data_IF_232365974428
#
_entry.id   IF_232365974428
#
_cell.length_a   1.000
_cell.length_b   1.000
_cell.length_c   1.000
_cell.angle_alpha   90.00
_cell.angle_beta   90.00
_cell.angle_gamma   90.00
#
_symmetry.space_group_name_H-M   'P 1'
#
loop_
_entity.id
_entity.type
_entity.pdbx_description
1 polymer ?
#
# COMPACT_ATOMS: atom_id res chain seq x y z
N UNK A 1 -81.34 -44.24 -12.45
CA UNK A 1 -79.81 -44.89 -12.79
C UNK A 1 -79.04 -43.63 -12.68
N UNK A 2 -77.97 -43.33 -11.55
CA UNK A 2 -77.62 -41.93 -11.78
C UNK A 2 -75.90 -42.33 -12.06
N UNK A 3 -75.80 -42.11 -13.44
CA UNK A 3 -73.91 -42.59 -13.56
C UNK A 3 -73.23 -41.02 -13.13
N UNK A 4 -72.41 -41.77 -11.84
CA UNK A 4 -71.66 -40.80 -11.16
C UNK A 4 -70.40 -40.89 -12.46
N UNK A 5 -69.75 -40.06 -12.83
CA UNK A 5 -68.41 -40.28 -13.55
C UNK A 5 -67.81 -40.62 -12.41
N UNK A 6 -67.06 -41.51 -12.81
CA UNK A 6 -65.31 -42.14 -12.06
C UNK A 6 -64.49 -41.14 -12.04
N UNK A 7 -63.68 -40.15 -11.25
CA UNK A 7 -62.96 -39.43 -11.89
C UNK A 7 -61.58 -40.17 -11.84
N UNK A 8 -61.11 -40.23 -13.07
CA UNK A 8 -59.98 -41.04 -13.78
C UNK A 8 -58.93 -40.37 -12.47
N UNK A 9 -57.98 -41.49 -12.16
CA UNK A 9 -56.75 -41.27 -11.47
C UNK A 9 -55.95 -40.13 -11.41
N UNK A 10 -55.84 -40.18 -12.72
CA UNK A 10 -54.93 -38.94 -13.56
C UNK A 10 -55.53 -37.34 -13.17
N UNK A 11 -56.26 -36.92 -13.08
CA UNK A 11 -57.43 -35.84 -12.82
C UNK A 11 -57.27 -35.57 -11.70
N UNK A 12 -56.68 -36.25 -10.41
CA UNK A 12 -56.48 -36.07 -9.06
C UNK A 12 -54.98 -35.42 -8.86
N UNK A 13 -54.44 -35.40 -9.73
CA UNK A 13 -52.91 -34.46 -9.85
C UNK A 13 -52.63 -33.68 -10.84
N UNK A 14 -54.10 -32.81 -11.06
CA UNK A 14 -53.68 -31.67 -11.87
C UNK A 14 -53.84 -30.61 -10.21
N UNK A 15 -52.74 -29.77 -10.96
CA UNK A 15 -52.32 -28.56 -10.14
C UNK A 15 -53.27 -27.63 -9.78
N UNK A 16 -54.78 -27.44 -10.45
CA UNK A 16 -55.25 -26.63 -9.73
C UNK A 16 -55.96 -27.39 -8.86
N UNK A 17 -56.35 -28.16 -8.67
CA UNK A 17 -57.11 -29.25 -7.89
C UNK A 17 -55.88 -29.62 -6.44
N UNK A 18 -54.61 -29.54 -6.98
CA UNK A 18 -53.85 -29.27 -5.80
C UNK A 18 -53.65 -28.28 -4.91
N UNK A 19 -53.76 -27.20 -6.09
CA UNK A 19 -53.64 -26.30 -5.43
C UNK A 19 -55.30 -25.48 -4.85
N UNK A 20 -56.50 -26.12 -4.95
CA UNK A 20 -57.60 -26.00 -4.12
C UNK A 20 -57.58 -27.01 -2.83
N UNK A 21 -56.80 -28.05 -2.93
CA UNK A 21 -56.79 -28.83 -1.45
C UNK A 21 -55.90 -28.21 -0.88
N UNK A 22 -54.91 -27.78 -0.84
CA UNK A 22 -53.70 -26.62 -0.24
C UNK A 22 -54.62 -25.47 -0.12
N UNK A 23 -55.33 -25.03 -0.60
CA UNK A 23 -56.35 -23.75 -0.30
C UNK A 23 -57.42 -24.22 1.24
N UNK A 24 -57.79 -25.37 1.55
CA UNK A 24 -58.54 -26.01 2.10
C UNK A 24 -57.83 -26.25 3.12
N UNK A 25 -56.97 -27.01 3.51
CA UNK A 25 -55.86 -27.16 4.42
C UNK A 25 -56.14 -25.74 5.54
N UNK A 26 -55.94 -26.22 6.67
CA UNK A 26 -55.97 -25.37 8.16
C UNK A 26 -54.70 -24.30 8.23
N UNK A 27 -53.51 -24.65 7.66
CA UNK A 27 -52.23 -23.76 6.98
C UNK A 27 -52.47 -23.24 6.41
N UNK A 28 -53.60 -23.44 4.54
CA UNK A 28 -53.68 -22.44 3.59
C UNK A 28 -54.56 -21.51 3.75
N UNK A 29 -55.82 -22.03 4.72
CA UNK A 29 -56.54 -20.67 5.14
C UNK A 29 -55.78 -20.15 5.81
N UNK A 30 -55.10 -20.39 7.28
CA UNK A 30 -54.21 -19.77 7.96
C UNK A 30 -53.10 -18.77 7.31
N UNK A 31 -52.57 -19.08 6.27
CA UNK A 31 -51.68 -18.64 5.42
C UNK A 31 -52.61 -17.30 4.63
N UNK A 32 -53.36 -17.52 4.17
CA UNK A 32 -54.23 -16.79 3.35
C UNK A 32 -55.05 -15.15 4.73
N UNK A 33 -55.23 -15.83 5.32
CA UNK A 33 -55.78 -14.81 6.28
C UNK A 33 -54.69 -13.66 7.32
N UNK A 34 -53.19 -14.30 6.87
CA UNK A 34 -52.38 -13.19 7.43
C UNK A 34 -51.29 -12.58 5.90
N UNK A 35 -52.26 -11.87 5.25
CA UNK A 35 -51.84 -10.96 4.64
C UNK A 35 -50.44 -10.43 4.69
N UNK A 36 -50.09 -9.84 5.70
CA UNK A 36 -49.23 -9.41 6.24
C UNK A 36 -47.55 -10.30 5.76
N UNK A 37 -47.92 -11.11 6.92
CA UNK A 37 -46.93 -12.91 6.73
C UNK A 37 -46.81 -13.08 5.28
N UNK A 38 -47.36 -13.54 4.73
CA UNK A 38 -47.26 -13.70 3.14
C UNK A 38 -46.32 -12.85 2.41
N UNK A 39 -47.09 -11.45 2.67
CA UNK A 39 -45.75 -9.80 1.86
C UNK A 39 -44.60 -10.48 2.44
N UNK A 40 -44.51 -10.56 4.05
CA UNK A 40 -43.29 -10.29 4.58
C UNK A 40 -42.27 -11.58 4.20
N UNK A 41 -42.78 -13.23 4.23
CA UNK A 41 -41.80 -14.33 3.34
C UNK A 41 -42.00 -14.10 1.80
N UNK A 42 -42.69 -13.45 1.20
CA UNK A 42 -42.37 -12.94 0.10
C UNK A 42 -40.67 -12.02 0.18
N UNK A 43 -40.87 -11.28 0.50
CA UNK A 43 -39.79 -10.32 0.97
C UNK A 43 -38.91 -10.86 1.86
N UNK A 44 -38.94 -11.33 2.96
CA UNK A 44 -37.59 -12.36 3.36
C UNK A 44 -36.98 -13.05 3.04
N UNK A 45 -37.34 -13.66 1.60
CA UNK A 45 -36.21 -14.15 0.71
C UNK A 45 -34.65 -14.00 0.19
N UNK A 46 -35.37 -11.92 -0.34
CA UNK A 46 -34.22 -11.42 -0.90
C UNK A 46 -33.20 -11.28 0.34
N UNK A 47 -33.33 -10.49 1.65
CA UNK A 47 -32.63 -10.46 2.64
C UNK A 47 -31.54 -11.43 3.12
N UNK A 48 -32.32 -12.89 3.14
CA UNK A 48 -32.01 -14.29 3.25
C UNK A 48 -31.00 -14.55 2.09
N UNK A 49 -31.15 -14.09 0.92
CA UNK A 49 -30.20 -14.33 -0.03
C UNK A 49 -28.73 -13.79 0.20
N UNK A 50 -29.09 -12.57 0.32
CA UNK A 50 -27.88 -11.44 0.62
C UNK A 50 -27.26 -11.46 1.89
N UNK A 51 -27.38 -12.26 3.04
CA UNK A 51 -27.26 -12.83 4.00
C UNK A 51 -26.47 -13.87 3.84
N UNK A 52 -26.90 -15.20 3.11
CA UNK A 52 -26.29 -16.20 2.53
C UNK A 52 -24.68 -15.94 2.06
N UNK A 53 -24.91 -14.90 0.46
CA UNK A 53 -24.19 -14.64 -0.49
C UNK A 53 -22.87 -13.61 0.88
N UNK A 54 -23.39 -12.61 1.93
CA UNK A 54 -22.33 -12.32 2.64
C UNK A 54 -21.63 -13.64 3.55
N UNK A 55 -22.14 -14.25 4.17
CA UNK A 55 -21.78 -15.17 4.42
C UNK A 55 -20.79 -15.90 4.30
N UNK A 56 -21.66 -16.30 2.48
CA UNK A 56 -20.38 -17.07 2.02
C UNK A 56 -18.81 -16.02 1.31
N UNK A 57 -19.29 -15.20 1.11
CA UNK A 57 -18.17 -13.89 0.65
C UNK A 57 -17.38 -14.06 1.92
N UNK A 58 -17.68 -13.88 3.50
CA UNK A 58 -16.89 -13.62 4.63
C UNK A 58 -16.06 -14.87 4.73
N UNK A 59 -16.51 -16.18 4.79
CA UNK A 59 -16.52 -17.48 4.73
C UNK A 59 -15.13 -17.89 3.70
N UNK A 60 -15.41 -17.62 2.82
CA UNK A 60 -14.67 -17.99 1.72
C UNK A 60 -13.54 -16.84 1.25
N UNK A 61 -13.71 -15.41 1.45
CA UNK A 61 -12.59 -14.82 1.13
C UNK A 61 -12.18 -13.90 2.15
N UNK A 62 -12.59 -13.37 3.23
CA UNK A 62 -12.46 -12.81 3.83
C UNK A 62 -11.68 -13.52 5.46
N UNK A 63 -12.36 -14.08 5.83
CA UNK A 63 -11.79 -15.08 7.14
C UNK A 63 -10.45 -15.84 6.74
N UNK A 64 -10.20 -16.73 5.68
CA UNK A 64 -9.48 -16.94 5.16
C UNK A 64 -7.82 -16.12 4.96
N UNK A 65 -8.39 -15.23 4.73
CA UNK A 65 -7.70 -14.37 4.48
C UNK A 65 -6.72 -13.09 5.31
N UNK A 66 -7.80 -12.78 6.08
CA UNK A 66 -7.44 -12.36 7.96
C UNK A 66 -6.90 -13.38 8.38
N UNK A 67 -7.17 -14.43 8.80
CA UNK A 67 -6.07 -15.43 9.07
C UNK A 67 -4.60 -15.53 8.68
N UNK A 68 -4.65 -15.58 7.00
CA UNK A 68 -3.24 -14.96 6.73
C UNK A 68 -2.20 -14.08 6.98
N UNK A 69 -2.92 -12.91 6.86
CA UNK A 69 -2.62 -11.98 7.09
C UNK A 69 -2.27 -11.46 8.77
N UNK A 70 -2.91 -12.30 9.30
CA UNK A 70 -2.75 -12.14 10.87
C UNK A 70 -1.26 -12.69 11.28
N UNK A 71 -0.78 -13.64 10.82
CA UNK A 71 0.97 -14.34 10.82
C UNK A 71 1.97 -13.56 9.81
N UNK A 72 1.14 -12.22 9.36
CA UNK A 72 2.78 -11.31 9.21
C UNK A 72 3.06 -10.31 9.94
N UNK A 73 4.05 -9.91 9.59
CA UNK A 73 5.31 -9.29 10.78
C UNK A 73 6.11 -8.18 9.96
N UNK A 74 6.13 -7.34 10.10
CA UNK A 74 7.46 -6.23 9.65
C UNK A 74 8.60 -7.20 9.65
N UNK A 75 9.63 -7.40 8.80
CA UNK A 75 11.17 -7.28 8.80
C UNK A 75 11.99 -6.48 8.01
N UNK A 76 13.32 -6.81 8.68
CA UNK A 76 14.23 -5.93 7.95
C UNK A 76 14.98 -7.72 7.38
N UNK A 77 15.59 -7.51 6.36
CA UNK A 77 16.47 -8.64 5.62
C UNK A 77 17.81 -8.03 4.96
N UNK A 78 18.78 -8.85 5.06
CA UNK A 78 20.09 -8.62 5.21
C UNK A 78 19.90 -8.35 3.56
N UNK A 79 20.74 -7.55 2.85
CA UNK A 79 20.37 -8.00 0.68
C UNK A 79 22.50 -7.58 0.73
N UNK A 80 23.26 -7.12 1.20
CA UNK A 80 25.00 -6.64 0.96
C UNK A 80 25.15 -5.86 2.21
N UNK A 81 26.55 -6.25 2.45
CA UNK A 81 27.61 -5.98 2.93
C UNK A 81 27.95 -4.51 2.62
N UNK A 82 28.58 -3.93 3.49
CA UNK A 82 29.07 -2.66 3.21
C UNK A 82 30.36 -2.98 2.44
N UNK A 83 30.84 -1.48 1.51
CA UNK A 83 32.00 -1.67 0.22
C UNK A 83 32.85 -1.09 1.10
N UNK A 84 33.72 -1.79 2.23
CA UNK A 84 34.48 -1.23 2.60
C UNK A 84 34.81 -0.45 3.74
N UNK A 85 35.89 -0.27 4.47
CA UNK A 85 35.99 -0.01 6.09
C UNK A 85 35.48 1.54 6.38
N UNK A 86 34.83 2.24 5.54
CA UNK A 86 34.22 3.75 5.69
C UNK A 86 33.18 3.20 6.16
N UNK A 87 32.37 1.87 5.26
CA UNK A 87 30.95 1.80 5.47
C UNK A 87 30.69 1.11 6.20
N UNK A 88 31.53 0.66 7.34
CA UNK A 88 31.62 -1.07 8.16
C UNK A 88 30.26 -0.21 9.11
N UNK A 89 30.61 0.75 9.64
CA UNK A 89 29.84 1.43 11.06
C UNK A 89 28.11 1.92 10.97
N UNK A 90 27.72 1.80 9.33
CA UNK A 90 26.42 2.02 8.57
C UNK A 90 25.72 1.32 8.40
N UNK A 91 24.69 1.22 8.59
CA UNK A 91 23.21 0.40 7.73
C UNK A 91 22.19 1.49 7.11
N UNK A 92 22.29 0.74 6.12
CA UNK A 92 21.13 0.81 5.18
C UNK A 92 19.74 0.61 5.00
N UNK A 93 18.52 1.01 5.51
CA UNK A 93 17.36 0.51 5.34
C UNK A 93 16.81 0.89 3.85
N UNK A 94 16.65 0.15 2.99
CA UNK A 94 15.51 0.43 1.91
C UNK A 94 13.91 0.38 1.86
N UNK A 95 13.17 1.05 1.33
CA UNK A 95 11.77 1.26 2.23
C UNK A 95 10.95 1.46 0.77
N UNK A 96 9.91 0.79 0.16
CA UNK A 96 9.26 0.61 -0.77
C UNK A 96 7.77 1.77 -0.85
N UNK A 97 7.63 1.99 -2.08
CA UNK A 97 6.22 2.68 -2.38
C UNK A 97 5.34 2.12 -2.01
N UNK A 98 3.99 3.00 -2.46
CA UNK A 98 2.73 2.24 -2.21
C UNK A 98 2.23 1.46 -3.42
N UNK A 99 1.79 0.36 -2.84
CA UNK A 99 0.77 -0.63 -3.43
C UNK A 99 2.43 -2.01 -3.30
N UNK A 100 3.72 -1.38 -2.41
CA UNK A 100 4.46 -2.80 -2.33
C UNK A 100 4.81 -3.58 -0.93
N UNK A 101 4.92 -4.68 -0.87
CA UNK A 101 5.42 -5.10 0.70
C UNK A 101 6.27 -5.30 0.91
N UNK A 102 7.86 -5.16 0.25
CA UNK A 102 8.82 -5.63 0.40
C UNK A 102 10.24 -4.74 -0.48
N UNK A 103 11.01 -3.98 0.04
CA UNK A 103 12.11 -4.03 -0.31
C UNK A 103 12.92 -4.38 -1.45
N UNK A 104 13.40 -5.72 -1.04
CA UNK A 104 14.44 -6.30 -1.52
C UNK A 104 14.80 -6.36 -2.62
N UNK A 105 14.11 -6.63 -3.86
CA UNK A 105 14.12 -6.28 -5.33
C UNK A 105 14.25 -5.13 -5.40
N UNK A 106 14.22 -3.74 -5.15
CA UNK A 106 14.73 -2.25 -4.77
C UNK A 106 16.11 -2.61 -4.56
N UNK A 107 16.54 -2.63 -3.13
CA UNK A 107 17.71 -2.80 -2.50
C UNK A 107 18.76 -3.93 -3.57
N UNK A 108 18.49 -4.56 -3.79
CA UNK A 108 19.07 -5.29 -4.94
C UNK A 108 19.45 -4.50 -6.19
N UNK A 109 18.54 -4.03 -6.53
CA UNK A 109 18.94 -2.86 -7.90
C UNK A 109 19.98 -1.69 -7.85
N UNK A 110 19.92 -1.16 -6.40
CA UNK A 110 20.61 -0.43 -5.93
C UNK A 110 22.26 -0.69 -5.34
N UNK A 111 22.95 -1.88 -5.28
CA UNK A 111 23.89 -2.42 -5.29
C UNK A 111 25.10 -1.24 -4.73
N UNK A 112 25.00 0.34 -5.14
CA UNK A 112 25.58 1.33 -4.84
C UNK A 112 25.47 2.08 -3.28
N UNK A 113 24.11 1.22 -2.88
CA UNK A 113 24.00 1.46 -1.58
C UNK A 113 24.71 1.45 -0.47
N UNK A 114 25.40 0.68 -0.87
CA UNK A 114 26.56 -0.45 0.38
C UNK A 114 27.38 0.18 0.06
N UNK A 115 28.19 0.93 -0.46
CA UNK A 115 28.87 2.78 -0.40
C UNK A 115 28.89 3.08 0.82
N UNK A 116 27.66 3.55 1.43
CA UNK A 116 26.58 4.25 2.20
C UNK A 116 26.97 3.00 3.81
N UNK A 117 26.93 1.57 3.73
CA UNK A 117 26.58 0.99 4.48
C UNK A 117 26.14 -0.16 4.54
N UNK A 118 25.34 -1.00 5.51
CA UNK A 118 25.41 -2.44 4.97
C UNK A 118 23.95 -2.57 4.78
N UNK A 119 23.00 -2.96 3.32
CA UNK A 119 22.31 -2.57 3.06
C UNK A 119 20.97 -3.64 3.55
N UNK A 120 20.05 -3.37 3.81
CA UNK A 120 19.22 -4.26 4.64
C UNK A 120 17.68 -3.26 4.05
N UNK A 121 16.45 -4.50 3.14
CA UNK A 121 15.76 -4.54 2.94
C UNK A 121 14.42 -4.05 4.15
N UNK A 122 13.93 -3.31 3.95
CA UNK A 122 12.16 -3.49 4.95
C UNK A 122 11.10 -3.90 4.39
N UNK A 123 10.44 -5.08 5.16
CA UNK A 123 9.36 -5.97 4.59
C UNK A 123 8.44 -4.99 5.82
N UNK A 124 7.06 -4.23 4.94
CA UNK A 124 5.76 -4.02 5.96
C UNK A 124 5.63 -5.14 6.47
N UNK A 125 4.53 -4.78 7.98
CA UNK A 125 3.48 -5.90 7.70
C UNK A 125 2.19 -5.24 7.13
N UNK A 126 1.74 -7.08 6.33
CA UNK A 126 0.79 -6.83 5.33
C UNK A 126 -0.78 -6.55 6.06
N UNK A 127 -1.03 -6.27 7.48
CA UNK A 127 -1.61 -5.65 7.90
C UNK A 127 -1.94 -4.27 7.87
N UNK A 128 -0.88 -3.58 7.79
CA UNK A 128 -0.99 -2.07 7.97
C UNK A 128 0.61 -1.66 8.22
N UNK A 129 1.02 -0.69 8.77
CA UNK A 129 2.11 0.05 8.52
C UNK A 129 2.16 1.17 10.50
N UNK A 130 3.40 0.42 10.81
CA UNK A 130 3.62 0.87 12.07
C UNK A 130 4.61 1.28 12.55
N UNK A 131 5.24 2.87 12.08
CA UNK A 131 6.52 3.26 11.83
C UNK A 131 7.35 2.68 13.10
N UNK A 132 6.69 2.92 14.25
CA UNK A 132 7.49 2.72 15.57
C UNK A 132 7.67 1.25 15.72
N UNK A 133 7.18 0.49 15.46
CA UNK A 133 7.57 -1.13 15.25
C UNK A 133 8.74 -0.54 14.40
N UNK A 134 8.92 -0.64 13.28
CA UNK A 134 9.79 -0.69 12.41
C UNK A 134 10.90 -0.04 12.51
N UNK A 135 10.78 1.00 13.61
CA UNK A 135 11.86 1.84 13.81
C UNK A 135 12.80 1.28 15.30
N UNK A 136 12.05 0.54 16.21
CA UNK A 136 12.16 -0.71 17.13
C UNK A 136 13.27 -1.85 16.80
N UNK A 137 12.52 -2.63 15.29
CA UNK A 137 12.91 -3.10 14.87
C UNK A 137 14.62 -3.33 14.04
N UNK A 138 14.72 -1.60 13.40
CA UNK A 138 16.08 -1.44 12.88
C UNK A 138 17.19 -0.85 14.40
N UNK A 139 16.41 -0.83 15.60
CA UNK A 139 17.21 -0.53 16.43
C UNK A 139 17.59 -1.45 16.75
N UNK A 140 17.03 -2.81 17.40
CA UNK A 140 17.29 -4.14 17.67
C UNK A 140 18.00 -4.73 16.77
N UNK A 141 18.27 -4.54 15.53
CA UNK A 141 18.90 -5.13 14.22
C UNK A 141 20.66 -4.85 13.97
N UNK A 142 20.81 -3.62 14.57
CA UNK A 142 21.67 -2.55 14.31
C UNK A 142 22.37 -2.57 15.87
N UNK A 143 21.83 -2.60 16.69
CA UNK A 143 22.61 -2.78 18.36
C UNK A 143 23.10 -4.47 18.09
N UNK A 144 22.36 -5.62 17.64
CA UNK A 144 23.10 -6.86 17.14
C UNK A 144 24.21 -6.84 16.25
N UNK A 145 24.18 -6.00 15.45
CA UNK A 145 25.32 -5.71 14.72
C UNK A 145 26.25 -4.81 15.00
N UNK A 146 25.85 -4.13 16.28
CA UNK A 146 27.70 -2.63 16.47
C UNK A 146 27.49 -1.76 15.61
N UNK A 147 26.31 -1.12 15.02
CA UNK A 147 26.39 -0.59 13.69
C UNK A 147 25.69 0.83 14.78
N UNK A 148 26.12 2.03 14.97
CA UNK A 148 25.53 2.99 15.72
C UNK A 148 24.72 4.01 13.94
N UNK A 149 24.97 3.65 13.07
CA UNK A 149 24.34 4.90 12.20
C UNK A 149 23.81 4.21 11.18
N UNK A 150 23.00 5.07 10.51
CA UNK A 150 21.71 4.57 9.82
C UNK A 150 21.58 5.54 8.85
N UNK A 151 21.08 5.06 7.95
CA UNK A 151 20.18 5.60 6.58
C UNK A 151 19.23 4.78 6.17
N UNK A 152 18.32 5.55 6.23
CA UNK A 152 17.31 5.62 5.49
C UNK A 152 16.88 5.85 3.90
N UNK A 153 16.83 5.06 2.70
CA UNK A 153 16.27 5.24 1.61
C UNK A 153 15.11 4.75 1.53
N UNK A 154 13.83 5.77 1.05
CA UNK A 154 12.71 5.74 0.57
C UNK A 154 12.18 5.97 -0.59
N UNK A 155 11.65 5.13 -1.15
CA UNK A 155 10.80 5.58 -2.48
C UNK A 155 9.22 5.61 -2.78
N UNK A 156 9.10 6.93 -3.36
CA UNK A 156 7.61 7.50 -3.51
C UNK A 156 7.19 7.65 -1.97
N UNK A 157 6.12 6.93 -2.14
CA UNK A 157 5.58 6.91 -0.15
C UNK A 157 6.32 6.56 0.64
N UNK A 158 7.72 5.52 0.67
CA UNK A 158 8.42 4.93 1.43
C UNK A 158 9.18 6.19 1.77
N UNK A 159 9.43 7.44 1.34
CA UNK A 159 10.31 8.08 1.60
C UNK A 159 9.26 9.02 3.09
N UNK A 160 7.61 9.25 3.05
CA UNK A 160 7.08 9.62 4.40
C UNK A 160 7.45 8.94 5.14
N UNK A 161 7.54 7.45 4.77
CA UNK A 161 7.67 6.51 6.60
C UNK A 161 9.08 6.41 6.51
N UNK A 162 9.91 6.44 6.02
CA UNK A 162 11.43 6.70 5.83
C UNK A 162 11.98 8.13 6.97
N UNK A 163 11.11 9.12 6.56
CA UNK A 163 11.12 10.50 7.19
C UNK A 163 10.37 10.48 8.58
N UNK A 164 9.26 9.25 9.26
CA UNK A 164 8.91 9.20 10.33
C UNK A 164 9.85 8.45 11.45
N UNK A 165 9.91 7.66 10.45
CA UNK A 165 11.21 6.53 11.31
C UNK A 165 12.88 7.38 11.64
N UNK A 166 12.80 7.95 10.60
CA UNK A 166 14.01 8.76 11.09
C UNK A 166 13.81 9.72 12.09
N UNK A 167 12.62 10.57 12.36
CA UNK A 167 12.20 11.39 13.69
C UNK A 167 12.26 10.41 14.77
N UNK A 168 11.71 8.79 14.92
CA UNK A 168 11.42 8.13 15.78
C UNK A 168 13.19 7.62 15.99
N UNK A 169 13.98 7.58 15.36
CA UNK A 169 15.27 7.37 15.57
C UNK A 169 16.43 8.08 16.12
N UNK A 170 15.74 9.47 15.25
CA UNK A 170 16.60 11.09 15.74
C UNK A 170 16.35 11.51 17.15
N UNK A 171 15.17 11.26 17.79
CA UNK A 171 14.14 11.37 19.24
C UNK A 171 14.54 10.58 19.98
N UNK A 172 14.37 8.89 19.98
CA UNK A 172 14.40 8.29 20.57
C UNK A 172 15.09 6.60 20.88
N UNK A 173 15.86 7.13 20.28
CA UNK A 173 17.10 5.82 19.98
C UNK A 173 18.44 6.43 20.80
N UNK A 174 19.33 5.55 20.31
CA UNK A 174 20.61 5.92 20.54
C UNK A 174 21.62 6.17 18.77
N UNK A 175 20.92 5.36 18.05
CA UNK A 175 21.15 5.35 16.82
C UNK A 175 21.37 7.19 16.34
N UNK A 176 22.81 7.44 15.14
CA UNK A 176 22.66 8.35 14.36
C UNK A 176 22.39 8.10 13.20
N UNK A 177 21.01 8.94 12.66
CA UNK A 177 20.48 8.94 11.41
C UNK A 177 21.40 9.55 10.74
N UNK A 178 22.11 9.55 9.69
CA UNK A 178 23.54 10.15 8.77
C UNK A 178 22.34 10.93 7.73
N UNK A 179 21.73 10.17 6.97
CA UNK A 179 20.85 10.50 5.82
C UNK A 179 19.29 10.09 5.84
N UNK A 180 18.88 11.02 4.96
CA UNK A 180 17.46 10.21 5.05
C UNK A 180 16.94 10.54 3.21
N UNK A 181 16.90 9.75 1.98
CA UNK A 181 16.98 9.68 0.89
C UNK A 181 15.64 9.58 0.30
N UNK A 182 15.19 10.71 -0.29
CA UNK A 182 13.62 10.89 -0.67
C UNK A 182 13.95 11.05 -2.06
N UNK A 183 13.34 9.31 -2.56
CA UNK A 183 13.26 9.36 -3.90
C UNK A 183 11.48 9.44 -4.74
N UNK A 184 11.35 10.83 -5.50
CA UNK A 184 10.20 11.14 -5.57
C UNK A 184 9.17 11.01 -4.82
N UNK A 185 9.54 11.53 -3.64
CA UNK A 185 8.44 11.36 -2.24
C UNK A 185 7.70 12.53 -2.20
N UNK A 186 6.61 12.11 -1.69
CA UNK A 186 5.40 13.41 -1.47
C UNK A 186 5.29 13.69 -0.31
N UNK A 187 5.94 15.18 0.07
CA UNK A 187 5.75 15.34 1.45
C UNK A 187 4.61 15.98 1.74
N UNK A 188 3.80 15.94 1.27
CA UNK A 188 1.79 16.09 1.86
C UNK A 188 0.82 15.44 0.72
N UNK A 189 -0.18 15.64 1.11
CA UNK A 189 -1.17 15.42 0.05
C UNK A 189 -0.72 16.11 -0.97
N UNK A 190 -1.20 17.77 -1.23
CA UNK A 190 -0.82 18.38 -2.58
C UNK A 190 0.40 17.87 -3.04
N UNK A 191 1.26 17.47 -3.18
CA UNK A 191 2.41 17.04 -3.43
C UNK A 191 2.08 15.80 -4.60
N UNK A 192 0.88 15.18 -4.03
CA UNK A 192 0.64 13.82 -4.74
C UNK A 192 -0.51 15.06 -6.21
N UNK A 193 -0.16 14.71 -7.24
CA UNK A 193 -1.10 14.80 -8.48
C UNK A 193 -2.55 14.55 -8.60
N UNK A 194 -3.39 15.18 -8.86
CA UNK A 194 -4.82 15.52 -8.59
C UNK A 194 -5.70 14.00 -9.24
N UNK A 195 -4.79 13.85 -10.21
CA UNK A 195 -5.76 12.07 -11.00
C UNK A 195 -5.63 11.44 -10.22
N UNK A 196 -4.01 11.19 -9.51
CA UNK A 196 -3.64 10.13 -8.55
C UNK A 196 -4.36 10.21 -7.22
N UNK A 197 -4.66 11.44 -6.56
CA UNK A 197 -4.92 11.78 -5.72
C UNK A 197 -6.43 11.17 -5.57
N UNK A 198 -7.18 11.77 -6.34
CA UNK A 198 -8.72 11.39 -6.76
C UNK A 198 -8.89 9.71 -6.69
N UNK A 199 -8.14 8.82 -6.99
CA UNK A 199 -8.12 8.04 -7.48
C UNK A 199 -7.96 7.28 -5.99
N UNK A 200 -6.45 7.55 -5.30
CA UNK A 200 -6.42 6.96 -3.84
C UNK A 200 -7.82 7.38 -3.02
N UNK A 201 -8.18 8.95 -3.28
CA UNK A 201 -9.19 9.20 -2.28
C UNK A 201 -10.86 8.37 -2.39
N UNK A 202 -10.92 7.63 -3.25
CA UNK A 202 -12.28 6.92 -4.26
C UNK A 202 -11.55 5.55 -3.45
N UNK A 203 -10.44 4.70 -3.65
CA UNK A 203 -10.35 4.03 -3.26
C UNK A 203 -10.43 3.73 -1.93
N UNK A 204 -10.19 4.33 -0.88
CA UNK A 204 -9.88 4.14 0.12
C UNK A 204 -11.24 4.76 1.04
N UNK A 205 -12.28 5.47 0.30
CA UNK A 205 -13.92 5.40 0.58
C UNK A 205 -14.22 3.95 0.49
N UNK A 206 -14.18 3.37 -0.89
CA UNK A 206 -14.38 1.94 -0.97
C UNK A 206 -14.17 1.12 0.43
N UNK A 207 -12.82 1.42 1.02
CA UNK A 207 -12.32 -0.17 1.41
C UNK A 207 -12.95 0.49 2.65
N UNK A 208 -12.91 1.65 3.28
CA UNK A 208 -14.12 1.93 4.55
C UNK A 208 -15.06 1.98 5.17
N UNK A 209 -15.70 1.55 3.55
CA UNK A 209 -17.31 1.33 3.52
C UNK A 209 -17.86 -0.03 3.82
N UNK A 210 -17.26 -0.85 2.70
CA UNK A 210 -17.43 -1.92 2.82
C UNK A 210 -16.84 -3.16 3.35
N UNK A 211 -17.81 -3.58 4.32
CA UNK A 211 -16.88 -4.83 5.52
C UNK A 211 -16.12 -5.96 4.80
N UNK A 212 -14.48 -5.91 5.53
CA UNK A 212 -13.90 -6.95 4.78
C UNK A 212 -13.27 -6.81 3.87
N UNK A 213 -13.73 -5.32 3.62
CA UNK A 213 -12.66 -5.12 1.99
C UNK A 213 -10.69 -4.87 2.23
N UNK A 214 -10.37 -4.27 3.22
CA UNK A 214 -9.20 -4.60 3.85
C UNK A 214 -8.57 -5.79 2.97
N UNK A 215 -9.46 -6.95 3.60
CA UNK A 215 -8.94 -8.60 3.55
C UNK A 215 -8.97 -8.99 2.12
N UNK A 216 -10.70 -8.56 1.57
CA UNK A 216 -11.14 -9.34 0.72
C UNK A 216 -10.02 -9.40 -1.01
N UNK A 217 -9.85 -10.46 -1.13
CA UNK A 217 -8.75 -10.73 -2.35
C UNK A 217 -10.09 -10.57 -3.83
N UNK A 218 -11.33 -10.86 -3.40
CA UNK A 218 -12.15 -10.13 -4.48
C UNK A 218 -12.23 -9.21 -4.83
N UNK A 219 -12.77 -7.60 -3.65
CA UNK A 219 -12.73 -6.59 -3.86
C UNK A 219 -11.14 -6.38 -4.36
N UNK A 220 -10.17 -6.72 -3.94
CA UNK A 220 -8.95 -6.23 -4.81
C UNK A 220 -8.78 -6.81 -6.44
N UNK A 221 -8.92 -7.80 -6.88
CA UNK A 221 -9.25 -8.39 -8.31
C UNK A 221 -9.86 -7.05 -8.74
N UNK A 222 -11.26 -7.16 -8.32
CA UNK A 222 -12.26 -6.02 -8.89
C UNK A 222 -11.96 -4.42 -9.05
N UNK A 223 -11.08 -3.86 -8.03
CA UNK A 223 -10.46 -3.40 -8.34
C UNK A 223 -9.06 -2.63 -9.54
N UNK A 224 -8.25 -3.57 -9.06
CA UNK A 224 -6.86 -4.10 -10.06
C UNK A 224 -7.72 -3.91 -11.21
N UNK A 225 -8.77 -4.96 -11.60
CA UNK A 225 -9.42 -5.34 -13.23
C UNK A 225 -10.21 -3.39 -14.03
N UNK A 226 -10.46 -2.87 -12.81
CA UNK A 226 -11.21 -1.65 -13.28
C UNK A 226 -10.18 -0.92 -13.24
N UNK A 227 -8.79 -0.68 -12.53
CA UNK A 227 -7.92 0.56 -12.98
C UNK A 227 -7.38 -0.12 -14.22
N UNK A 228 -7.45 -1.15 -14.61
CA UNK A 228 -6.97 -1.02 -16.46
C UNK A 228 -8.19 -1.25 -17.37
N UNK A 229 -9.09 -0.24 -16.79
CA UNK A 229 -10.61 -0.12 -17.27
C UNK A 229 -10.11 0.11 -19.14
N UNK A 230 -9.07 1.38 -19.29
CA UNK A 230 -8.80 1.50 -20.45
C UNK A 230 -8.64 0.82 -21.41
N UNK A 231 -7.99 -0.14 -21.38
CA UNK A 231 -7.92 -1.48 -21.99
C UNK A 231 -8.67 -2.23 -22.64
N UNK A 232 -10.21 -2.59 -21.89
CA UNK A 232 -11.30 -3.38 -22.72
C UNK A 232 -12.34 -2.45 -22.41
N UNK A 233 -12.19 -0.67 -22.30
CA UNK A 233 -13.49 0.00 -22.69
C UNK A 233 -12.91 0.41 -23.89
N UNK A 234 -14.30 0.06 -25.17
CA UNK A 234 -14.25 -0.06 -26.48
C UNK A 234 -15.55 -0.46 -26.81
N UNK A 235 -15.90 -0.53 -28.09
CA UNK A 235 -16.19 -1.30 -29.01
C UNK A 235 -17.53 -0.98 -29.12
N UNK A 236 -18.26 -1.85 -29.44
CA UNK A 236 -19.68 -1.93 -30.24
C UNK A 236 -21.01 -1.68 -28.56
N UNK A 237 -20.23 -3.00 -27.81
CA UNK A 237 -20.98 -2.86 -26.44
C UNK A 237 -20.42 -2.26 -25.36
N UNK A 238 -19.50 -1.50 -25.48
CA UNK A 238 -18.50 -0.81 -24.29
C UNK A 238 -17.58 -1.65 -23.84
N UNK A 239 -17.56 -2.79 -23.99
CA UNK A 239 -16.46 -3.78 -22.91
C UNK A 239 -16.24 -4.89 -24.16
N UNK A 240 -14.67 -4.90 -24.21
CA UNK A 240 -14.20 -5.90 -25.51
C UNK A 240 -14.20 -7.63 -24.39
N UNK A 241 -15.15 -8.15 -24.86
CA UNK A 241 -14.95 -9.30 -23.71
C UNK A 241 -13.07 -9.94 -23.21
N UNK A 242 -12.34 -10.16 -24.52
CA UNK A 242 -10.92 -10.88 -24.78
C UNK A 242 -10.34 -10.09 -23.84
N UNK A 243 -10.27 -8.64 -24.47
CA UNK A 243 -9.07 -7.83 -23.15
C UNK A 243 -9.25 -7.49 -22.07
N UNK A 244 -11.24 -7.90 -21.70
CA UNK A 244 -11.22 -7.50 -19.92
C UNK A 244 -11.08 -9.09 -19.58
N UNK A 245 -11.06 -10.16 -20.59
CA UNK A 245 -10.37 -11.78 -19.76
C UNK A 245 -9.07 -11.37 -19.40
N UNK A 246 -8.07 -10.85 -20.37
CA UNK A 246 -6.69 -10.58 -20.18
C UNK A 246 -6.56 -9.67 -19.33
N UNK A 247 -7.01 -9.04 -18.59
CA UNK A 247 -7.69 -7.74 -17.84
C UNK A 247 -7.66 -8.38 -16.61
N UNK A 248 -8.44 -9.03 -16.23
CA UNK A 248 -8.71 -10.03 -15.21
C UNK A 248 -7.92 -11.32 -14.91
N UNK A 249 -7.12 -11.77 -15.86
CA UNK A 249 -5.96 -13.06 -15.62
C UNK A 249 -4.94 -12.12 -15.32
N UNK A 250 -4.03 -10.61 -15.75
CA UNK A 250 -3.18 -9.93 -15.47
C UNK A 250 -3.40 -9.87 -14.18
N UNK A 251 -4.44 -9.27 -13.96
CA UNK A 251 -4.97 -8.50 -12.61
C UNK A 251 -4.82 -9.95 -11.13
N UNK A 252 -5.15 -11.28 -11.58
CA UNK A 252 -5.09 -12.52 -10.95
C UNK A 252 -3.18 -12.72 -10.43
N UNK A 253 -2.35 -13.28 -11.77
CA UNK A 253 -1.19 -13.68 -12.29
C UNK A 253 -0.87 -12.43 -10.97
N UNK A 254 -0.71 -10.75 -10.89
CA UNK A 254 0.04 -10.04 -10.83
C UNK A 254 -0.15 -9.93 -9.22
N UNK A 255 -1.59 -9.85 -8.73
CA UNK A 255 -1.97 -9.03 -7.53
C UNK A 255 -2.69 -9.82 -6.70
N UNK A 256 -2.90 -11.28 -6.85
CA UNK A 256 -3.96 -11.92 -6.10
C UNK A 256 -3.00 -13.47 -5.89
N UNK A 257 -2.81 -13.76 -6.61
CA UNK A 257 -1.57 -15.57 -6.56
C UNK A 257 -0.22 -14.87 -6.32
N UNK A 258 0.14 -13.85 -6.36
CA UNK A 258 1.43 -13.71 -5.87
C UNK A 258 2.01 -13.81 -4.24
N UNK A 259 2.46 -14.13 -3.44
CA UNK A 259 2.64 -14.26 -2.16
C UNK A 259 3.03 -13.07 -1.40
N UNK A 260 3.95 -12.33 -2.22
CA UNK A 260 4.27 -11.11 -1.69
C UNK A 260 3.87 -9.65 -2.20
N UNK A 261 2.81 -9.83 -2.21
CA UNK A 261 1.48 -8.47 -2.86
C UNK A 261 1.39 -7.91 -1.08
N UNK A 262 1.21 -6.88 -1.43
CA UNK A 262 0.43 -5.60 -0.69
C UNK A 262 -1.04 -5.90 -0.43
N UNK A 263 -1.83 -6.59 0.21
CA UNK A 263 -3.06 -6.43 1.12
C UNK A 263 -3.43 -5.16 0.56
N UNK A 264 -4.97 -4.92 0.32
CA UNK A 264 -5.53 -4.14 0.83
C UNK A 264 -5.24 -2.92 1.76
N UNK A 265 -5.70 -3.54 3.11
CA UNK A 265 -5.02 -3.14 4.36
C UNK A 265 -3.65 -2.45 4.51
N UNK A 266 -2.85 -3.12 3.48
CA UNK A 266 -1.68 -2.43 3.70
C UNK A 266 -1.40 -1.23 2.97
N UNK A 267 -2.03 -0.87 1.63
CA UNK A 267 -2.15 0.02 0.75
C UNK A 267 -3.33 1.45 0.83
N UNK A 268 -4.14 0.54 2.25
CA UNK A 268 -5.02 1.44 3.17
C UNK A 268 -4.42 2.55 3.82
N UNK A 269 -3.28 1.59 4.58
CA UNK A 269 -2.24 2.52 5.69
C UNK A 269 -1.26 3.21 4.97
N UNK A 270 -0.59 2.37 4.00
CA UNK A 270 0.26 3.26 3.06
C UNK A 270 -0.15 5.11 2.94
N UNK A 271 -1.48 5.00 2.02
CA UNK A 271 -1.97 6.29 1.55
C UNK A 271 -2.18 7.07 2.59
N UNK A 272 -2.57 6.43 3.88
CA UNK A 272 -3.34 7.17 4.96
C UNK A 272 -2.00 8.07 5.95
N UNK A 273 -0.77 7.10 5.26
CA UNK A 273 0.31 7.83 6.19
C UNK A 273 0.74 9.56 5.20
N UNK A 274 0.45 8.90 3.98
CA UNK A 274 0.71 10.47 3.06
C UNK A 274 -0.23 11.84 3.51
N UNK A 275 -1.82 11.13 3.40
CA UNK A 275 -2.58 11.71 4.30
C UNK A 275 -2.35 12.51 5.74
N UNK A 276 -1.81 11.81 6.50
CA UNK A 276 -1.72 12.33 7.83
C UNK A 276 -0.85 13.52 7.81
N UNK A 277 -0.15 13.68 6.68
CA UNK A 277 0.81 14.86 6.60
C UNK A 277 1.78 15.37 7.18
N UNK A 278 2.32 14.05 8.17
CA UNK A 278 3.39 14.19 9.04
C UNK A 278 4.71 14.53 8.86
N UNK A 279 4.88 14.27 7.46
CA UNK A 279 6.47 14.32 6.75
C UNK A 279 7.21 15.68 6.95
N UNK A 280 6.23 17.32 7.16
CA UNK A 280 6.50 18.34 6.84
C UNK A 280 7.21 18.34 8.62
N UNK A 281 6.46 17.85 9.76
CA UNK A 281 6.60 17.91 10.69
C UNK A 281 8.02 17.12 11.24
N UNK A 282 8.13 16.13 10.74
CA UNK A 282 9.11 15.17 10.73
C UNK A 282 10.90 16.00 10.13
N UNK A 283 10.36 16.38 9.18
CA UNK A 283 11.18 17.43 8.30
C UNK A 283 12.13 18.42 9.46
N UNK A 284 11.00 19.06 9.86
CA UNK A 284 11.51 20.26 11.34
C UNK A 284 12.02 19.58 12.21
N UNK A 285 11.90 18.21 12.66
CA UNK A 285 12.23 17.79 13.83
C UNK A 285 14.03 17.48 13.32
N UNK A 286 13.85 16.67 12.01
CA UNK A 286 15.37 16.55 11.95
C UNK A 286 16.27 17.36 11.58
N UNK A 287 15.62 18.67 11.68
CA UNK A 287 16.31 20.02 10.81
C UNK A 287 17.03 20.55 12.34
N UNK A 288 16.52 19.97 13.52
CA UNK A 288 17.05 20.45 14.98
C UNK A 288 18.08 19.14 15.48
N UNK A 289 19.11 19.28 16.07
CA UNK A 289 19.92 18.69 16.93
C UNK A 289 19.09 17.81 17.90
N UNK A 290 19.57 16.80 18.23
CA UNK A 290 18.74 15.74 19.00
C UNK A 290 19.68 15.14 19.99
N UNK A 291 19.78 15.26 21.17
CA UNK A 291 20.48 14.14 22.76
C UNK A 291 22.26 14.46 21.89
N UNK A 292 22.56 15.64 21.19
CA UNK A 292 24.13 15.42 20.88
C UNK A 292 24.34 14.81 19.51
N UNK A 293 23.41 14.22 18.49
CA UNK A 293 23.45 13.65 17.26
C UNK A 293 23.29 14.75 16.25
N UNK A 294 23.94 15.04 15.43
CA UNK A 294 23.85 15.81 14.33
C UNK A 294 22.54 15.35 13.48
N UNK A 295 22.14 16.87 12.88
CA UNK A 295 21.06 16.84 12.07
C UNK A 295 21.88 16.32 10.51
N UNK A 296 20.91 15.38 9.95
CA UNK A 296 20.82 14.10 9.27
C UNK A 296 21.42 14.64 7.88
N UNK A 297 21.91 14.47 6.71
CA UNK A 297 21.77 14.76 5.52
C UNK A 297 20.58 13.91 4.89
N UNK A 298 19.99 15.26 4.22
CA UNK A 298 18.45 15.20 3.56
C UNK A 298 18.84 14.79 1.51
N UNK A 299 18.61 13.80 1.02
CA UNK A 299 18.90 14.08 -0.24
C UNK A 299 17.39 13.71 -1.12
N UNK A 300 17.08 14.57 -1.85
CA UNK A 300 15.81 14.54 -2.76
C UNK A 300 16.22 13.99 -3.97
N UNK A 301 15.81 12.70 -4.38
CA UNK A 301 16.01 12.28 -5.37
C UNK A 301 15.03 12.64 -6.73
N UNK A 302 15.29 12.97 -7.82
CA UNK A 302 13.65 13.49 -8.56
C UNK A 302 14.34 13.51 -10.51
N UNK A 303 13.15 12.88 -11.44
CA UNK A 303 13.43 13.37 -12.64
C UNK A 303 13.96 14.91 -13.13
N UNK A 304 14.34 15.21 -13.51
CA UNK A 304 15.32 16.20 -14.53
C UNK A 304 14.21 17.29 -14.71
N UNK A 305 13.06 16.29 -15.58
CA UNK A 305 11.47 16.83 -16.31
C UNK A 305 10.82 16.15 -14.90
N UNK A 306 10.41 17.27 -14.27
CA UNK A 306 9.45 17.15 -13.35
C UNK A 306 7.82 16.90 -13.77
N UNK A 307 7.70 16.61 -15.40
CA UNK A 307 6.41 15.92 -15.90
C UNK A 307 6.75 14.59 -16.08
N UNK A 308 8.19 14.08 -15.91
CA UNK A 308 8.38 12.68 -15.97
C UNK A 308 7.39 11.76 -15.05
N UNK A 309 7.07 12.78 -13.76
CA UNK A 309 6.59 12.29 -12.59
C UNK A 309 5.03 12.20 -12.38
N UNK A 310 4.03 11.22 -13.44
CA UNK A 310 2.74 11.65 -13.11
C UNK A 310 2.27 11.35 -11.97
N UNK A 311 2.83 11.19 -10.72
CA UNK A 311 2.30 10.33 -9.59
C UNK A 311 2.58 11.81 -8.76
N UNK A 312 3.49 12.14 -8.54
CA UNK A 312 3.92 13.14 -7.51
C UNK A 312 4.45 14.36 -8.39
N UNK A 313 3.62 15.92 -7.60
CA UNK A 313 4.55 17.23 -8.07
C UNK A 313 5.90 16.96 -7.62
N UNK A 314 6.99 16.76 -8.09
CA UNK A 314 8.66 17.13 -7.42
C UNK A 314 8.63 17.83 -7.38
N UNK A 315 8.05 19.09 -8.37
CA UNK A 315 8.46 20.45 -7.99
C UNK A 315 8.17 21.43 -6.81
N UNK A 316 6.90 21.04 -6.63
CA UNK A 316 6.34 21.24 -5.21
C UNK A 316 7.19 20.58 -3.77
N UNK A 317 7.48 19.35 -4.19
CA UNK A 317 8.08 18.73 -2.91
C UNK A 317 9.39 19.45 -2.81
N UNK A 318 10.20 19.92 -3.96
CA UNK A 318 11.19 20.00 -3.97
C UNK A 318 11.58 21.87 -3.37
N UNK A 319 10.42 22.84 -3.34
CA UNK A 319 10.18 24.09 -3.36
C UNK A 319 9.65 23.67 -1.60
N UNK A 320 9.31 23.02 -1.18
CA UNK A 320 9.22 22.65 0.06
C UNK A 320 10.29 21.93 0.87
N UNK A 321 10.80 21.27 0.48
CA UNK A 321 12.20 20.88 1.26
C UNK A 321 13.05 21.69 1.08
N UNK A 322 13.36 22.98 0.11
CA UNK A 322 14.45 23.90 0.22
C UNK A 322 13.70 25.09 1.80
N UNK A 323 12.61 25.54 1.51
CA UNK A 323 12.02 26.27 2.71
C UNK A 323 11.78 25.43 4.36
N UNK A 324 12.48 23.98 4.24
CA UNK A 324 12.73 23.48 5.31
C UNK A 324 13.91 23.15 5.67
N UNK A 325 14.68 22.63 4.87
CA UNK A 325 16.20 22.26 5.21
C UNK A 325 17.26 22.90 4.45
N UNK A 326 16.96 23.36 3.32
CA UNK A 326 18.04 24.09 2.68
C UNK A 326 18.26 25.00 3.08
N UNK A 327 19.22 26.15 2.53
CA UNK A 327 19.91 27.13 3.13
C UNK A 327 21.63 26.79 3.03
N UNK A 328 21.66 28.13 3.36
CA UNK A 328 23.10 28.08 3.86
C UNK A 328 24.20 27.16 4.98
N UNK A 329 23.15 26.45 5.81
CA UNK A 329 23.85 26.04 6.58
C UNK A 329 22.65 24.60 6.66
N UNK A 330 21.98 24.39 5.88
CA UNK A 330 21.13 23.37 5.12
C UNK A 330 21.89 21.90 4.83
N UNK A 331 21.24 20.90 5.20
CA UNK A 331 21.50 19.99 4.96
C UNK A 331 20.81 18.64 3.65
N UNK A 332 20.44 19.72 2.90
CA UNK A 332 20.05 19.20 1.62
C UNK A 332 20.61 19.36 0.35
N UNK A 333 20.65 18.02 -0.13
CA UNK A 333 21.00 17.32 -1.78
C UNK A 333 19.95 17.54 -2.43
N UNK A 334 19.76 18.19 -3.40
CA UNK A 334 18.93 17.61 -4.85
C UNK A 334 19.53 17.31 -5.89
N UNK A 335 18.86 16.13 -6.18
CA UNK A 335 19.93 15.18 -6.92
C UNK A 335 18.72 14.54 -8.45
N UNK A 336 19.20 14.88 -9.91
CA UNK A 336 18.23 15.11 -10.78
C UNK A 336 19.11 14.32 -11.51
N UNK A 337 17.57 13.10 -12.46
CA UNK A 337 17.87 12.07 -12.97
C UNK A 337 17.55 12.21 -14.72
N UNK A 338 18.04 11.90 -15.31
CA UNK A 338 17.43 12.18 -17.51
C UNK A 338 16.79 11.39 -17.47
N UNK A 339 16.47 10.35 -17.47
CA UNK A 339 15.68 9.38 -17.77
C UNK A 339 14.62 8.34 -16.94
N UNK A 340 14.32 9.03 -15.46
CA UNK A 340 13.78 8.32 -15.02
C UNK A 340 11.98 8.98 -14.75
N UNK A 341 11.38 8.50 -14.42
CA UNK A 341 9.96 8.67 -13.66
C UNK A 341 9.74 8.83 -12.67
N UNK A 342 8.36 8.22 -12.13
CA UNK A 342 8.29 8.39 -10.45
C UNK A 342 9.07 6.62 -9.66
N UNK A 343 9.59 6.97 -9.42
CA UNK A 343 10.18 6.57 -7.95
C UNK A 343 10.62 5.08 -8.61
N UNK A 344 11.27 4.53 -9.62
CA UNK A 344 11.89 3.55 -10.29
C UNK A 344 13.22 3.01 -10.82
N UNK A 345 13.77 2.93 -9.31
CA UNK A 345 14.92 1.85 -9.63
C UNK A 345 15.13 0.89 -9.98
N UNK A 346 14.38 -0.26 -10.17
CA UNK A 346 14.10 -1.16 -10.28
C UNK A 346 14.51 -1.10 -12.53
N UNK A 347 13.57 -0.26 -12.74
CA UNK A 347 13.49 0.06 -14.46
C UNK A 347 14.63 0.38 -14.71
N UNK A 348 15.73 2.08 -13.87
CA UNK A 348 16.18 2.60 -14.27
C UNK A 348 17.85 2.52 -13.28
N UNK A 349 18.14 0.85 -12.97
CA UNK A 349 18.99 1.36 -11.79
C UNK A 349 20.33 1.56 -12.00
N UNK A 350 20.70 1.74 -13.11
CA UNK A 350 22.38 2.35 -13.94
C UNK A 350 21.90 3.66 -13.37
N UNK A 351 21.16 4.46 -14.06
CA UNK A 351 21.21 5.73 -13.82
C UNK A 351 20.94 6.24 -11.71
N UNK A 352 20.23 5.23 -11.75
CA UNK A 352 19.80 5.54 -9.78
C UNK A 352 21.41 5.54 -9.09
N UNK A 353 22.34 4.28 -9.80
CA UNK A 353 23.17 3.41 -8.99
C UNK A 353 24.42 4.66 -9.26
N UNK A 354 24.41 5.73 -10.50
CA UNK A 354 25.06 6.30 -10.97
C UNK A 354 25.25 7.69 -9.94
N UNK A 355 24.02 8.26 -9.77
CA UNK A 355 23.72 9.64 -9.53
C UNK A 355 24.24 9.00 -7.49
N UNK A 356 23.58 8.38 -6.94
CA UNK A 356 24.09 7.70 -6.08
C UNK A 356 25.54 7.75 -5.50
N UNK A 357 26.33 6.96 -6.21
CA UNK A 357 27.94 6.91 -6.18
C UNK A 357 28.38 8.25 -6.41
N UNK A 358 27.83 9.08 -6.97
CA UNK A 358 28.65 10.27 -7.85
C UNK A 358 28.23 11.28 -6.83
N UNK A 359 26.97 11.47 -6.58
CA UNK A 359 26.47 13.10 -5.60
C UNK A 359 26.06 12.67 -4.49
N UNK A 360 25.28 11.39 -4.20
CA UNK A 360 24.99 11.35 -2.71
C UNK A 360 26.20 10.86 -1.50
N UNK A 361 26.66 9.64 -2.34
CA UNK A 361 28.04 9.49 -1.04
C UNK A 361 28.74 10.29 -0.81
N UNK A 362 29.30 10.97 -1.57
CA UNK A 362 30.21 12.71 -1.40
C UNK A 362 29.20 13.09 -0.35
N UNK A 363 27.86 13.63 -0.87
CA UNK A 363 27.23 14.71 -0.24
C UNK A 363 27.37 14.24 1.52
N UNK A 364 26.77 13.15 1.72
CA UNK A 364 26.85 12.05 3.09
C UNK A 364 28.15 12.18 3.80
N UNK A 365 29.05 11.76 3.29
CA UNK A 365 30.16 11.68 4.03
C UNK A 365 30.47 13.13 3.91
N UNK A 366 30.71 14.40 3.64
CA UNK A 366 30.79 15.38 3.84
C UNK A 366 30.22 15.90 4.93
N UNK A 367 28.53 15.78 4.85
CA UNK A 367 27.88 15.97 6.14
C UNK A 367 28.26 15.38 7.76
N UNK A 368 29.03 14.17 7.45
CA UNK A 368 29.29 13.12 8.06
C UNK A 368 30.67 13.63 9.28
N UNK A 369 31.71 14.40 8.22
CA UNK A 369 32.64 14.89 9.12
C UNK A 369 32.59 16.74 9.13
N UNK A 370 31.52 16.91 8.98
CA UNK A 370 31.40 18.28 9.35
C UNK A 370 31.03 18.46 10.94
N UNK A 371 31.67 19.22 11.63
CA UNK A 371 31.52 18.78 13.04
C UNK A 371 30.76 20.19 13.28
N UNK A 372 29.12 19.92 14.38
CA UNK A 372 28.60 20.43 14.77
C UNK A 372 29.08 22.14 15.04
N UNK A 373 28.63 23.20 14.28
CA UNK A 373 28.86 24.47 15.23
C UNK A 373 28.16 24.33 16.64
N UNK A 374 29.02 24.59 17.67
CA UNK A 374 29.09 24.33 18.92
C UNK A 374 28.24 26.17 18.41
N UNK A 375 27.08 25.99 19.09
CA UNK A 375 26.34 27.25 19.27
C UNK A 375 25.83 27.99 20.61
#
# INVERSE_FOLDING_TARGET
MWDYPHPSGAAEYDDERRRARLRETRFGTRWRERRGLRIAARFALIPLLFLALFAQYWRLDVAPERARLARTAPAVLPIAGPSGAAAADTAVFDLVGLGSLDATDTARALPTLSQLGSVWAVRYDNTGIDTKVIADLIVRVTEAAHIPKVVLAGHSMGGVIALEIAHHLHTASSRQVLAVLLDCTPIDLHAVRRESRDQGEELMRWVGWFPGARESRLLRLTAETYSRRDRYQGGRYGIEPDDFREAVRDSLREKILTTDVASTGLIESQFRAIVAGGAVNHLRALAEPADGKPRPAIVFIRPRNPYADYIVDVAYTHRALIDRVGGPDGTLLVVTTRTTGHANPKQRPAEYNAVILQQVVPFVRLIERTPMASG
#
